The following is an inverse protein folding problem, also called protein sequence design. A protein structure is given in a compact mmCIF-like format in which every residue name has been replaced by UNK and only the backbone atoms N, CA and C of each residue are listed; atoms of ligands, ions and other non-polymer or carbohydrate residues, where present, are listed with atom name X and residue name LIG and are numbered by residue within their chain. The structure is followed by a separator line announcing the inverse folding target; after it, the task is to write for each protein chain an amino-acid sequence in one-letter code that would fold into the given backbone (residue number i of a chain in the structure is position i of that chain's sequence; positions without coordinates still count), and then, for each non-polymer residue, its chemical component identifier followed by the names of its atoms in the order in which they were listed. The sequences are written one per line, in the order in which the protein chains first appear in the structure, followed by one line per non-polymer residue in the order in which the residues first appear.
data_IF_323252075601
#
_entry.id   IF_323252075601
#
_cell.length_a   1.000
_cell.length_b   1.000
_cell.length_c   1.000
_cell.angle_alpha   90.00
_cell.angle_beta   90.00
_cell.angle_gamma   90.00
#
_symmetry.space_group_name_H-M   'P 1'
#
loop_
_entity.id
_entity.type
_entity.pdbx_description
1 polymer ?
#
# COMPACT_ATOMS: atom_id res chain seq x y z
N UNK A 1 -14.32 1.00 -19.82
CA UNK A 1 -13.98 -0.47 -20.25
C UNK A 1 -12.82 -0.22 -18.81
N UNK A 2 -12.08 0.19 -18.74
CA UNK A 2 -10.59 0.78 -17.99
C UNK A 2 -11.50 0.90 -16.16
N UNK A 3 -12.25 1.47 -15.68
CA UNK A 3 -12.91 0.99 -14.72
C UNK A 3 -13.67 -0.05 -14.30
N UNK A 4 -14.11 -0.98 -15.32
CA UNK A 4 -14.25 -1.43 -14.73
C UNK A 4 -13.62 -3.04 -14.08
N UNK A 5 -12.36 -3.12 -14.75
CA UNK A 5 -11.06 -3.77 -14.41
C UNK A 5 -10.53 -3.21 -13.27
N UNK A 6 -10.86 -2.30 -13.23
CA UNK A 6 -10.30 -1.53 -11.37
C UNK A 6 -11.23 -2.10 -10.87
N UNK A 7 -12.63 -1.88 -10.72
CA UNK A 7 -13.55 -2.43 -9.80
C UNK A 7 -13.81 -3.89 -9.54
N UNK A 8 -13.34 -4.77 -10.50
CA UNK A 8 -13.10 -6.14 -10.46
C UNK A 8 -11.86 -6.49 -9.62
N UNK A 9 -10.98 -5.80 -9.72
CA UNK A 9 -9.69 -6.19 -8.70
C UNK A 9 -9.63 -5.40 -7.37
N UNK A 10 -10.38 -4.65 -7.63
CA UNK A 10 -10.73 -3.92 -6.11
C UNK A 10 -11.53 -4.87 -5.06
N UNK A 11 -12.65 -5.65 -5.64
CA UNK A 11 -13.19 -6.62 -5.72
C UNK A 11 -12.91 -7.95 -4.90
N UNK A 12 -11.85 -8.26 -6.07
CA UNK A 12 -11.04 -9.51 -5.96
C UNK A 12 -9.85 -9.34 -5.10
N UNK A 13 -9.38 -8.44 -4.86
CA UNK A 13 -8.22 -8.10 -3.21
C UNK A 13 -9.31 -8.17 -1.96
N UNK A 14 -10.31 -7.22 -2.32
CA UNK A 14 -11.57 -7.28 -0.81
C UNK A 14 -11.95 -8.53 -0.59
N UNK A 15 -12.36 -9.60 -1.66
CA UNK A 15 -12.92 -11.04 -1.73
C UNK A 15 -11.85 -11.88 -1.09
N UNK A 16 -10.58 -11.58 -1.39
CA UNK A 16 -9.76 -13.02 -0.61
C UNK A 16 -9.32 -12.23 1.26
N UNK A 17 -9.65 -11.19 1.29
CA UNK A 17 -9.42 -11.07 2.71
C UNK A 17 -11.30 -11.31 3.12
N UNK A 18 -11.08 -12.34 4.11
CA UNK A 18 -12.12 -12.62 4.74
C UNK A 18 -13.04 -11.02 5.84
N UNK A 19 -12.23 -10.38 5.73
CA UNK A 19 -13.08 -9.12 6.92
C UNK A 19 -11.89 -8.16 6.24
N UNK A 20 -12.70 -6.75 5.74
CA UNK A 20 -12.44 -5.73 5.14
C UNK A 20 -11.48 -4.97 6.08
N UNK A 21 -11.22 -5.30 7.57
CA UNK A 21 -10.29 -4.85 9.13
C UNK A 21 -8.74 -5.86 8.17
N UNK A 22 -9.14 -6.92 8.13
CA UNK A 22 -7.78 -7.72 7.71
C UNK A 22 -7.20 -6.85 6.29
N UNK A 23 -7.97 -6.92 5.34
CA UNK A 23 -7.77 -6.05 4.21
C UNK A 23 -6.82 -5.26 4.55
N UNK A 24 -7.16 -4.05 4.91
CA UNK A 24 -6.78 -2.70 5.31
C UNK A 24 -5.01 -3.04 6.08
N UNK A 25 -5.44 -3.69 6.99
CA UNK A 25 -3.94 -3.73 7.65
C UNK A 25 -3.19 -4.24 6.85
N UNK A 26 -3.13 -5.63 5.86
CA UNK A 26 -2.60 -5.50 5.00
C UNK A 26 -1.92 -4.69 3.90
N UNK A 27 -2.22 -3.96 3.54
CA UNK A 27 -2.62 -2.43 2.68
C UNK A 27 -1.65 -1.87 3.31
N UNK A 28 -1.46 -1.75 4.45
CA UNK A 28 -0.71 -0.66 5.55
C UNK A 28 0.55 -1.41 5.70
N UNK A 29 0.48 -2.61 6.41
CA UNK A 29 1.81 -3.34 6.32
C UNK A 29 2.82 -3.57 4.99
N UNK A 30 2.04 -3.80 3.89
CA UNK A 30 3.06 -3.73 2.36
C UNK A 30 3.41 -2.48 2.57
N UNK A 31 2.39 -1.49 2.40
CA UNK A 31 3.12 -0.12 2.35
C UNK A 31 4.57 0.29 3.30
N UNK A 32 4.17 0.06 4.71
CA UNK A 32 5.21 0.18 5.55
C UNK A 32 6.61 0.03 5.06
N UNK A 33 6.23 -1.78 4.68
CA UNK A 33 7.61 -2.84 4.29
C UNK A 33 8.48 -1.62 3.23
N UNK A 34 7.27 -1.67 1.97
CA UNK A 34 8.26 -0.97 0.92
C UNK A 34 9.21 0.17 1.32
N UNK A 35 8.35 1.28 2.10
CA UNK A 35 8.90 2.32 3.07
C UNK A 35 10.48 1.85 3.70
N UNK A 36 10.36 1.29 4.35
CA UNK A 36 11.97 -0.18 5.60
C UNK A 36 12.68 -0.30 4.77
N UNK A 37 12.27 -1.01 3.35
CA UNK A 37 13.23 -1.91 2.65
C UNK A 37 13.88 -0.22 1.81
N UNK A 38 12.87 0.48 1.41
CA UNK A 38 13.47 1.91 0.66
C UNK A 38 14.84 2.88 1.61
N UNK A 39 14.05 2.85 2.60
CA UNK A 39 14.77 3.69 4.09
C UNK A 39 16.41 2.99 4.07
N UNK A 40 16.26 1.29 4.02
CA UNK A 40 17.38 0.71 4.05
C UNK A 40 18.50 0.55 2.77
N UNK A 41 17.30 0.62 1.99
CA UNK A 41 18.45 0.90 0.63
C UNK A 41 19.38 1.92 0.30
N UNK A 42 18.59 2.76 0.51
CA UNK A 42 19.38 4.40 0.60
C UNK A 42 20.50 4.70 1.44
N UNK A 43 20.14 4.11 3.07
CA UNK A 43 20.97 4.56 4.12
C UNK A 43 22.16 3.54 4.70
N UNK A 44 21.66 2.16 3.83
CA UNK A 44 22.84 1.20 4.04
C UNK A 44 23.53 1.05 2.35
N UNK A 45 25.03 0.95 2.13
CA UNK A 45 25.83 0.52 0.75
C UNK A 45 25.65 -0.92 1.18
N UNK A 46 24.76 -1.38 0.41
CA UNK A 46 24.69 -3.10 0.35
C UNK A 46 24.77 -3.57 -1.25
N UNK A 47 25.65 -2.55 -1.99
CA UNK A 47 26.50 -2.57 -3.20
C UNK A 47 25.38 -3.38 -4.21
N UNK A 48 25.57 -4.36 -4.56
CA UNK A 48 24.63 -4.90 -5.58
C UNK A 48 23.21 -5.48 -5.07
N UNK A 49 23.20 -5.44 -4.17
CA UNK A 49 21.43 -5.59 -3.42
C UNK A 49 20.96 -4.25 -3.56
N UNK A 50 21.59 -3.18 -3.76
CA UNK A 50 20.78 -1.92 -4.03
C UNK A 50 20.13 -2.22 -4.94
N UNK A 51 20.84 -3.09 -6.51
CA UNK A 51 20.43 -3.24 -7.47
C UNK A 51 18.99 -4.13 -7.85
N UNK A 52 19.09 -4.97 -7.03
CA UNK A 52 18.00 -6.43 -7.15
C UNK A 52 17.19 -5.61 -6.07
N UNK A 53 17.15 -4.76 -4.77
CA UNK A 53 15.94 -4.46 -4.26
C UNK A 53 15.32 -3.10 -5.59
N UNK A 54 16.07 -2.90 -5.82
CA UNK A 54 15.32 -1.43 -7.26
C UNK A 54 14.42 -1.73 -7.93
N UNK A 55 14.86 -3.14 -8.71
CA UNK A 55 14.24 -3.81 -9.85
C UNK A 55 13.02 -4.68 -9.32
N UNK A 56 12.95 -4.72 -8.53
CA UNK A 56 12.03 -5.86 -7.93
C UNK A 56 10.82 -5.29 -6.83
N UNK A 57 11.18 -4.39 -5.96
CA UNK A 57 10.62 -3.59 -5.21
C UNK A 57 10.35 -2.01 -5.71
N UNK A 58 9.08 -1.52 -5.58
CA UNK A 58 8.77 -0.12 -5.43
C UNK A 58 8.88 0.29 -4.14
N UNK A 59 8.78 1.84 -4.42
CA UNK A 59 9.61 2.35 -3.27
C UNK A 59 8.44 2.48 -2.06
N UNK A 60 7.24 3.25 -2.22
CA UNK A 60 5.96 2.74 -1.39
C UNK A 60 4.64 2.35 -2.12
N UNK A 61 3.46 2.02 -1.89
CA UNK A 61 2.45 1.90 -2.71
C UNK A 61 2.06 3.22 -3.61
N UNK A 62 2.40 4.27 -2.95
CA UNK A 62 1.98 4.95 -3.91
C UNK A 62 2.40 5.53 -5.06
N UNK A 63 3.84 4.80 -5.08
CA UNK A 63 4.88 4.70 -5.98
C UNK A 63 4.72 3.74 -7.03
N UNK A 64 3.69 2.60 -6.53
CA UNK A 64 2.84 1.63 -7.78
C UNK A 64 2.02 2.23 -8.15
N UNK A 65 1.27 3.12 -7.54
CA UNK A 65 0.10 3.98 -8.36
C UNK A 65 0.26 4.72 -9.13
N UNK A 66 1.53 5.37 -9.22
CA UNK A 66 2.12 6.45 -9.88
C UNK A 66 2.74 5.55 -11.13
N UNK A 67 3.37 4.68 -11.34
CA UNK A 67 3.79 3.83 -12.14
C UNK A 67 2.84 3.13 -12.59
N UNK A 68 1.64 2.94 -12.85
CA UNK A 68 0.84 2.16 -13.27
C UNK A 68 -0.42 3.15 -13.75
N UNK A 69 -0.68 4.46 -13.21
CA UNK A 69 -1.85 4.86 -13.54
C UNK A 69 -1.32 6.30 -13.68
N UNK A 70 -1.85 7.32 -14.13
CA UNK A 70 -1.85 8.40 -14.34
C UNK A 70 -3.11 9.11 -14.74
N UNK A 71 -2.87 10.47 -14.71
CA UNK A 71 -4.10 11.42 -14.57
C UNK A 71 -5.43 11.46 -14.12
N UNK A 72 -6.51 11.28 -13.94
CA UNK A 72 -7.71 11.61 -13.12
C UNK A 72 -7.40 10.51 -12.50
N UNK A 73 -7.29 9.29 -12.73
CA UNK A 73 -6.87 7.53 -12.40
C UNK A 73 -6.03 7.63 -11.08
N UNK A 74 -4.95 7.89 -11.03
CA UNK A 74 -3.55 8.10 -10.27
C UNK A 74 -4.25 8.76 -8.94
N UNK A 75 -5.34 10.06 -9.46
CA UNK A 75 -5.90 11.12 -7.92
C UNK A 75 -6.23 10.20 -6.89
N UNK A 76 -7.23 9.33 -8.45
CA UNK A 76 -9.03 8.85 -7.27
C UNK A 76 -8.21 7.74 -6.70
N UNK A 77 -7.27 6.85 -7.04
CA UNK A 77 -6.37 5.89 -6.26
C UNK A 77 -5.68 6.11 -5.39
N UNK A 78 -5.32 7.58 -4.89
CA UNK A 78 -4.36 8.18 -4.25
C UNK A 78 -4.82 8.59 -2.93
N UNK A 79 -6.44 9.10 -3.21
CA UNK A 79 -7.44 9.28 -2.38
C UNK A 79 -8.31 8.23 -1.62
N UNK A 80 -8.52 6.90 -2.55
CA UNK A 80 -8.76 5.43 -2.01
C UNK A 80 -7.46 5.32 -0.66
N UNK A 81 -7.01 5.35 -1.29
CA UNK A 81 -5.31 5.02 -0.57
C UNK A 81 -5.25 5.68 1.17
N UNK A 82 -5.15 6.82 0.65
CA UNK A 82 -5.41 8.13 1.80
C UNK A 82 -6.84 7.69 2.71
N UNK A 83 -7.97 7.02 2.40
CA UNK A 83 -9.39 6.78 2.88
C UNK A 83 -8.72 5.43 4.00
N UNK A 84 -7.85 4.60 3.43
CA UNK A 84 -6.88 3.02 3.66
C UNK A 84 -6.51 3.45 4.89
N UNK A 85 -5.57 5.08 4.54
CA UNK A 85 -4.40 4.66 6.28
C UNK A 85 -5.52 5.61 7.09
N UNK A 86 -6.03 6.17 7.23
CA UNK A 86 -7.69 6.96 8.04
C UNK A 86 -8.05 5.70 8.91
N UNK A 87 -8.91 4.82 8.14
CA UNK A 87 -8.84 4.02 8.78
C UNK A 87 -8.16 2.80 9.51
N UNK A 88 -7.26 2.55 9.48
CA UNK A 88 -6.46 1.65 9.62
C UNK A 88 -5.78 2.77 10.66
N UNK A 89 -5.35 4.03 11.07
CA UNK A 89 -4.85 4.51 11.56
C UNK A 89 -5.92 4.11 13.09
N UNK A 90 -7.72 4.62 12.80
CA UNK A 90 -8.47 4.78 13.90
C UNK A 90 -8.43 3.39 14.49
N UNK A 91 -8.57 1.96 13.36
CA UNK A 91 -8.45 1.01 13.94
C UNK A 91 -7.34 0.56 15.15
N UNK A 92 -6.06 1.14 14.64
CA UNK A 92 -5.20 0.89 15.99
C UNK A 92 -5.28 1.90 17.01
N UNK A 93 -5.67 3.35 16.93
CA UNK A 93 -6.17 3.78 18.37
C UNK A 93 -7.15 3.56 18.98
N UNK A 94 -8.24 3.04 18.44
CA UNK A 94 -9.17 2.01 19.35
C UNK A 94 -8.74 0.85 19.87
N UNK A 95 -7.86 -0.29 19.09
CA UNK A 95 -7.34 -1.38 19.48
C UNK A 95 -6.24 -1.05 21.00
N UNK A 96 -5.62 0.40 20.89
CA UNK A 96 -5.38 0.74 22.39
C UNK A 96 -5.64 1.36 22.90
N UNK A 97 -6.56 1.68 22.77
CA UNK A 97 -7.86 2.42 24.07
C UNK A 97 -8.55 1.27 24.72
N UNK A 98 -9.12 0.24 24.11
CA UNK A 98 -10.27 -0.99 24.29
C UNK A 98 -8.95 -1.73 24.63
N UNK A 99 -7.87 -1.43 25.04
CA UNK A 99 -6.55 -2.99 25.96
C UNK A 99 -6.27 -1.45 27.00
N UNK A 100 -6.99 -0.27 27.05
CA UNK A 100 -6.49 0.20 28.43
C UNK A 100 -7.74 0.01 29.56
#
# INVERSE_FOLDING_TARGET
MELIYLIIILMLVAFVFKSFNGFIYLIVIFDILFRILTFIKNNINLGEMNLIISKYFSPSIPAIIHKYTSGDLATILMWILVAIYLIFLALIIKYLWDRK
#
